data_IF_941059051882
#
_entry.id   IF_941059051882
#
_cell.length_a   1.000
_cell.length_b   1.000
_cell.length_c   1.000
_cell.angle_alpha   90.00
_cell.angle_beta   90.00
_cell.angle_gamma   90.00
#
_symmetry.space_group_name_H-M   'P 1'
#
loop_
_entity.id
_entity.type
_entity.pdbx_description
1 polymer ?
#
# COMPACT_ATOMS: atom_id res chain seq x y z
N UNK A 1 -27.77 33.51 -27.41
CA UNK A 1 -26.65 32.22 -26.85
C UNK A 1 -26.76 31.89 -25.25
N UNK A 2 -27.69 30.89 -25.36
CA UNK A 2 -27.98 30.35 -24.19
C UNK A 2 -26.92 30.37 -22.93
N UNK A 3 -26.57 30.98 -22.03
CA UNK A 3 -25.49 30.89 -20.75
C UNK A 3 -26.07 29.80 -19.97
N UNK A 4 -26.25 28.43 -20.43
CA UNK A 4 -26.30 27.33 -19.43
C UNK A 4 -25.76 27.63 -18.00
N UNK A 5 -26.80 27.06 -17.12
CA UNK A 5 -26.49 27.47 -15.70
C UNK A 5 -25.20 26.08 -15.23
N UNK A 6 -24.23 26.65 -13.99
CA UNK A 6 -23.33 25.55 -14.31
C UNK A 6 -23.92 24.31 -12.97
N UNK A 7 -25.07 24.37 -12.97
CA UNK A 7 -25.97 23.11 -12.53
C UNK A 7 -26.49 22.52 -13.81
N UNK A 8 -27.22 22.92 -15.18
CA UNK A 8 -26.83 22.12 -16.01
C UNK A 8 -25.98 21.64 -17.39
N UNK A 9 -24.79 22.41 -16.84
CA UNK A 9 -23.20 21.92 -17.12
C UNK A 9 -22.85 21.06 -16.65
N UNK A 10 -23.06 20.64 -15.56
CA UNK A 10 -22.46 19.59 -14.64
C UNK A 10 -23.24 18.15 -14.99
N UNK A 11 -24.69 18.30 -14.81
CA UNK A 11 -25.80 17.42 -15.04
C UNK A 11 -25.53 16.92 -16.86
N UNK A 12 -25.39 17.35 -17.63
CA UNK A 12 -24.67 17.09 -19.12
C UNK A 12 -23.48 16.17 -18.87
N UNK A 13 -22.21 16.94 -18.42
CA UNK A 13 -21.22 16.15 -17.91
C UNK A 13 -21.52 14.87 -17.05
N UNK A 14 -22.65 14.68 -16.52
CA UNK A 14 -22.46 13.96 -15.42
C UNK A 14 -23.54 12.82 -16.48
N UNK A 15 -24.41 13.18 -17.52
CA UNK A 15 -25.12 12.12 -17.89
C UNK A 15 -24.35 11.63 -19.27
N UNK A 16 -23.83 12.68 -19.97
CA UNK A 16 -22.66 11.72 -20.92
C UNK A 16 -21.56 10.60 -20.42
N UNK A 17 -21.07 11.02 -18.95
CA UNK A 17 -19.72 10.13 -18.33
C UNK A 17 -20.65 8.58 -18.02
N UNK A 18 -21.79 8.76 -18.07
CA UNK A 18 -22.96 7.33 -17.39
C UNK A 18 -23.13 6.99 -19.01
N UNK A 19 -23.94 7.66 -20.02
CA UNK A 19 -23.65 6.86 -20.89
C UNK A 19 -22.51 6.16 -21.70
N UNK A 20 -21.20 7.06 -21.05
CA UNK A 20 -20.06 6.31 -21.73
C UNK A 20 -19.51 5.23 -21.20
N UNK A 21 -20.19 4.87 -20.05
CA UNK A 21 -19.97 3.76 -19.19
C UNK A 21 -20.89 2.09 -19.71
N UNK A 22 -19.78 1.34 -20.08
CA UNK A 22 -20.24 0.08 -20.89
C UNK A 22 -20.55 -0.61 -19.65
N UNK A 23 -21.90 -1.85 -19.69
CA UNK A 23 -22.03 -2.86 -18.97
C UNK A 23 -20.76 -3.79 -18.79
N UNK A 24 -20.35 -4.10 -19.75
CA UNK A 24 -19.01 -4.63 -19.79
C UNK A 24 -17.72 -4.41 -19.00
N UNK A 25 -17.70 -2.82 -18.80
CA UNK A 25 -16.70 -2.12 -17.92
C UNK A 25 -16.57 -2.54 -16.26
N UNK A 26 -18.26 -2.76 -16.29
CA UNK A 26 -18.66 -2.53 -14.90
C UNK A 26 -18.23 -3.84 -14.09
N UNK A 27 -18.75 -5.08 -15.59
CA UNK A 27 -18.21 -6.14 -15.00
C UNK A 27 -17.13 -6.56 -14.12
N UNK A 28 -16.41 -6.50 -15.95
CA UNK A 28 -14.66 -6.09 -15.24
C UNK A 28 -14.32 -5.79 -13.81
N UNK A 29 -14.50 -4.48 -13.36
CA UNK A 29 -14.44 -3.73 -12.30
C UNK A 29 -14.82 -4.59 -11.10
N UNK A 30 -16.49 -4.79 -11.35
CA UNK A 30 -16.84 -6.10 -10.11
C UNK A 30 -16.44 -7.89 -10.12
N UNK A 31 -15.71 -8.32 -11.11
CA UNK A 31 -14.99 -9.08 -11.07
C UNK A 31 -13.99 -9.33 -10.74
N UNK A 32 -12.83 -8.24 -11.36
CA UNK A 32 -11.89 -7.73 -10.86
C UNK A 32 -11.34 -7.45 -9.47
N UNK A 33 -12.00 -7.05 -9.04
CA UNK A 33 -12.05 -6.65 -7.04
C UNK A 33 -12.44 -8.29 -6.50
N UNK A 34 -14.04 -8.41 -7.43
CA UNK A 34 -13.75 -10.14 -6.32
C UNK A 34 -12.27 -10.61 -6.25
N UNK A 35 -11.92 -11.31 -7.45
CA UNK A 35 -10.51 -11.89 -7.84
C UNK A 35 -9.55 -11.51 -6.84
N UNK A 36 -9.07 -10.18 -6.89
CA UNK A 36 -8.17 -9.41 -6.53
C UNK A 36 -7.94 -10.32 -4.55
N UNK A 37 -9.25 -10.17 -4.15
CA UNK A 37 -9.87 -10.54 -2.52
C UNK A 37 -10.39 -11.76 -2.49
N UNK A 38 -10.32 -12.25 -3.72
CA UNK A 38 -10.46 -13.73 -3.76
C UNK A 38 -9.26 -14.58 -3.09
N UNK A 39 -8.10 -13.93 -3.87
CA UNK A 39 -6.95 -14.38 -4.05
C UNK A 39 -6.01 -14.51 -2.53
N UNK A 40 -6.14 -13.08 -2.11
CA UNK A 40 -6.11 -13.05 -0.42
C UNK A 40 -6.43 -14.08 0.42
N UNK A 41 -8.45 -14.43 0.48
CA UNK A 41 -8.55 -15.35 1.03
C UNK A 41 -8.15 -16.59 1.02
N UNK A 42 -7.91 -16.96 -0.39
CA UNK A 42 -7.09 -18.13 -1.01
C UNK A 42 -5.86 -18.25 0.22
N UNK A 43 -5.32 -17.43 0.12
CA UNK A 43 -3.39 -17.43 0.32
C UNK A 43 -4.27 -17.17 2.25
N UNK A 44 -4.66 -16.81 2.81
CA UNK A 44 -4.91 -16.49 4.21
C UNK A 44 -5.18 -17.89 4.74
N UNK A 45 -6.07 -18.25 4.12
CA UNK A 45 -6.72 -20.19 4.09
C UNK A 45 -5.62 -20.92 4.70
N UNK A 46 -4.80 -20.75 3.47
CA UNK A 46 -3.91 -21.63 3.39
C UNK A 46 -2.98 -21.43 4.26
N UNK A 47 -2.57 -20.49 4.77
CA UNK A 47 -1.74 -19.84 5.92
C UNK A 47 -2.28 -20.42 7.35
N UNK A 48 -3.69 -20.81 7.49
CA UNK A 48 -4.33 -21.17 8.30
C UNK A 48 -4.99 -20.31 9.23
N UNK A 49 -5.13 -19.12 8.56
CA UNK A 49 -5.84 -18.10 9.18
C UNK A 49 -6.97 -18.73 9.99
N UNK A 50 -7.62 -18.03 11.27
CA UNK A 50 -8.67 -18.12 12.05
C UNK A 50 -9.77 -16.75 12.01
N UNK A 51 -10.99 -17.22 11.81
CA UNK A 51 -11.89 -15.94 11.75
C UNK A 51 -12.14 -15.78 11.01
N UNK A 52 -11.64 -15.98 9.26
CA UNK A 52 -12.20 -15.79 8.22
C UNK A 52 -13.15 -15.90 7.24
N UNK A 53 -14.46 -16.54 8.19
CA UNK A 53 -15.52 -16.60 8.06
C UNK A 53 -16.61 -16.13 8.64
N UNK A 54 -15.89 -15.71 9.88
CA UNK A 54 -16.89 -14.35 10.75
C UNK A 54 -17.12 -12.59 9.94
N UNK A 55 -18.51 -12.77 10.50
CA UNK A 55 -19.15 -11.54 9.77
C UNK A 55 -18.29 -10.23 9.82
N UNK A 56 -18.29 -10.06 11.14
CA UNK A 56 -18.05 -8.81 12.12
C UNK A 56 -16.31 -8.55 11.81
N UNK A 57 -15.59 -9.55 11.37
CA UNK A 57 -13.89 -9.52 11.08
C UNK A 57 -13.70 -9.16 9.77
N UNK A 58 -13.36 -10.55 8.97
CA UNK A 58 -12.72 -10.66 8.06
C UNK A 58 -13.72 -10.22 6.77
N UNK A 59 -14.75 -10.72 6.82
CA UNK A 59 -16.27 -10.54 5.66
C UNK A 59 -16.45 -9.08 5.91
N UNK A 60 -16.53 -8.34 7.05
CA UNK A 60 -16.95 -7.04 6.85
C UNK A 60 -15.79 -6.25 6.48
N UNK A 61 -14.26 -6.62 6.36
CA UNK A 61 -13.17 -5.96 6.12
C UNK A 61 -13.15 -6.07 4.72
N UNK A 62 -13.52 -7.65 3.80
CA UNK A 62 -13.72 -8.11 2.48
C UNK A 62 -14.74 -6.97 1.90
N UNK A 63 -15.76 -7.02 2.26
CA UNK A 63 -16.91 -6.07 1.72
C UNK A 63 -16.80 -4.36 1.36
N UNK A 64 -15.82 -4.07 2.92
CA UNK A 64 -15.37 -2.49 2.97
C UNK A 64 -14.32 -2.65 1.59
N UNK A 65 -13.63 -3.22 1.50
CA UNK A 65 -12.26 -3.27 0.65
C UNK A 65 -13.27 -3.46 -0.58
N UNK A 66 -13.78 -3.88 -1.27
CA UNK A 66 -14.25 -4.53 -2.56
C UNK A 66 -15.17 -3.61 -2.81
N UNK A 67 -16.07 -2.69 -2.09
CA UNK A 67 -16.74 -1.60 -2.41
C UNK A 67 -15.75 -0.41 -2.58
N UNK A 68 -14.63 -0.34 -1.80
CA UNK A 68 -13.65 0.94 -2.54
C UNK A 68 -13.09 0.59 -3.57
N UNK A 69 -12.32 -0.59 -3.82
CA UNK A 69 -11.99 -1.13 -5.47
C UNK A 69 -12.70 -0.51 -5.95
N UNK A 70 -14.59 -1.57 -6.21
CA UNK A 70 -14.80 -1.27 -7.27
C UNK A 70 -15.37 0.11 -7.39
N UNK A 71 -15.32 1.18 -6.83
CA UNK A 71 -15.95 2.59 -6.75
C UNK A 71 -14.79 2.88 -7.04
N UNK A 72 -13.72 2.86 -7.20
CA UNK A 72 -11.98 3.30 -7.42
C UNK A 72 -12.08 3.49 -8.25
N UNK A 73 -12.50 1.94 -9.07
CA UNK A 73 -12.18 1.65 -10.57
C UNK A 73 -13.58 1.72 -10.97
N UNK A 74 -14.83 1.87 -10.68
CA UNK A 74 -15.57 2.82 -11.44
C UNK A 74 -15.46 4.11 -11.83
N UNK A 75 -15.35 5.02 -11.10
CA UNK A 75 -15.01 6.38 -10.18
C UNK A 75 -13.86 6.78 -12.30
N UNK A 76 -12.51 6.11 -11.97
CA UNK A 76 -11.37 6.36 -12.20
C UNK A 76 -11.74 5.60 -13.91
N UNK A 77 -12.96 4.67 -13.96
CA UNK A 77 -13.06 4.20 -15.32
C UNK A 77 -12.01 3.30 -16.04
N UNK A 78 -10.80 2.94 -14.69
CA UNK A 78 -9.80 2.20 -14.88
C UNK A 78 -9.88 1.36 -14.00
N UNK A 79 -9.77 -0.31 -14.84
CA UNK A 79 -10.06 -1.23 -14.38
C UNK A 79 -8.63 -2.12 -13.53
N UNK A 80 -8.26 -2.93 -12.90
CA UNK A 80 -7.37 -3.47 -11.94
C UNK A 80 -6.34 -3.63 -13.02
N UNK A 81 -6.42 -4.20 -13.91
CA UNK A 81 -5.79 -4.00 -14.94
C UNK A 81 -4.52 -3.43 -15.79
N UNK A 82 -5.09 -1.84 -15.73
CA UNK A 82 -4.43 -0.65 -15.72
C UNK A 82 -3.20 -0.28 -15.55
N UNK A 83 -2.09 0.34 -15.87
CA UNK A 83 -1.02 0.24 -15.83
C UNK A 83 -0.85 0.55 -14.78
N UNK A 84 -1.61 1.92 -14.15
CA UNK A 84 -1.40 2.83 -12.99
C UNK A 84 -1.92 1.60 -11.36
N UNK A 85 -2.50 0.83 -11.53
CA UNK A 85 -2.67 -0.30 -10.34
C UNK A 85 -1.87 -1.57 -10.58
N UNK A 86 -0.73 -1.46 -11.73
CA UNK A 86 0.03 -2.52 -11.49
C UNK A 86 1.32 -1.74 -10.44
N UNK A 87 1.50 -0.58 -10.18
CA UNK A 87 2.97 0.09 -9.83
C UNK A 87 2.41 -0.23 -8.13
N UNK A 88 1.17 -0.06 -7.96
CA UNK A 88 0.77 -0.70 -6.54
C UNK A 88 0.87 -1.78 -6.34
N UNK A 89 0.84 -2.90 -7.11
CA UNK A 89 0.45 -4.78 -6.73
C UNK A 89 2.25 -4.62 -6.04
N UNK A 90 3.56 -4.46 -6.66
CA UNK A 90 4.31 -4.92 -5.03
C UNK A 90 4.16 -4.42 -4.26
N UNK A 91 4.14 -3.21 -3.17
CA UNK A 91 3.96 -2.84 -2.36
C UNK A 91 2.71 -3.69 -1.54
N UNK A 92 1.17 -3.69 -2.45
CA UNK A 92 0.51 -4.92 -1.92
C UNK A 92 0.57 -5.92 -1.60
N UNK A 93 1.00 -6.97 -2.50
CA UNK A 93 1.44 -8.29 -1.99
C UNK A 93 2.37 -8.60 -1.21
N UNK A 94 3.70 -7.40 -1.23
CA UNK A 94 4.70 -7.64 -0.24
C UNK A 94 3.91 -7.36 0.95
N UNK A 95 3.04 -6.67 1.54
CA UNK A 95 2.30 -6.69 2.52
C UNK A 95 1.27 -7.64 2.95
N UNK A 96 0.44 -8.02 1.77
CA UNK A 96 -0.29 -9.01 2.25
C UNK A 96 0.53 -10.78 2.34
N UNK A 97 1.62 -10.80 1.98
CA UNK A 97 2.14 -12.11 1.79
C UNK A 97 2.99 -12.11 2.85
N UNK A 98 4.11 -11.05 3.04
CA UNK A 98 4.97 -11.33 4.05
C UNK A 98 4.37 -11.16 5.55
N UNK A 99 3.82 -10.04 5.90
CA UNK A 99 3.48 -9.51 7.38
C UNK A 99 2.69 -10.95 7.83
N UNK A 100 1.69 -11.38 7.47
CA UNK A 100 1.03 -12.51 7.54
C UNK A 100 1.67 -13.84 7.80
N UNK A 101 2.47 -14.53 6.91
CA UNK A 101 3.72 -15.42 6.82
C UNK A 101 4.93 -15.17 7.97
N UNK A 102 5.37 -14.02 8.65
CA UNK A 102 6.43 -13.74 9.00
C UNK A 102 5.81 -13.62 11.00
N UNK A 103 4.72 -13.29 10.54
CA UNK A 103 3.63 -13.44 11.98
C UNK A 103 3.25 -14.58 12.60
N UNK A 104 3.45 -15.53 11.65
CA UNK A 104 2.85 -17.04 12.08
C UNK A 104 3.80 -18.09 12.12
N UNK A 105 5.04 -17.57 11.50
CA UNK A 105 5.88 -18.43 11.50
C UNK A 105 7.47 -18.26 12.34
N UNK A 106 7.33 -16.56 12.56
CA UNK A 106 8.31 -16.67 13.35
C UNK A 106 8.04 -17.08 14.92
N UNK A 107 9.64 -17.28 15.41
CA UNK A 107 9.61 -17.75 16.94
C UNK A 107 8.94 -17.04 17.86
N UNK A 108 9.08 -15.73 18.01
CA UNK A 108 8.46 -15.09 18.97
C UNK A 108 6.89 -14.38 18.22
N UNK A 109 6.37 -14.74 17.13
CA UNK A 109 5.25 -14.66 16.59
C UNK A 109 4.15 -14.41 17.06
N UNK A 110 2.73 -14.25 16.67
CA UNK A 110 1.64 -14.42 17.07
C UNK A 110 1.27 -16.39 17.45
N UNK A 111 1.15 -16.09 18.60
CA UNK A 111 0.37 -17.24 19.12
C UNK A 111 -1.01 -17.83 18.93
N UNK A 112 -1.82 -16.89 18.64
CA UNK A 112 -3.14 -17.29 17.56
C UNK A 112 -3.04 -16.99 16.41
N UNK A 113 -3.23 -17.42 15.47
CA UNK A 113 -3.67 -16.83 14.10
C UNK A 113 -4.63 -16.37 13.26
N UNK A 114 -5.32 -15.60 14.63
CA UNK A 114 -6.66 -14.36 14.41
C UNK A 114 -5.96 -13.74 13.23
N UNK A 115 -7.39 -13.57 12.44
CA UNK A 115 -6.97 -12.63 11.78
C UNK A 115 -7.37 -11.20 12.38
N UNK A 116 -7.67 -10.93 13.66
CA UNK A 116 -8.07 -9.45 14.31
C UNK A 116 -6.39 -9.16 14.29
N UNK A 117 -5.08 -9.53 14.65
CA UNK A 117 -3.74 -9.26 14.72
C UNK A 117 -3.29 -8.66 12.79
N UNK A 118 -4.22 -9.42 12.08
CA UNK A 118 -3.74 -9.55 10.87
C UNK A 118 -4.47 -8.26 9.88
N UNK A 119 -5.39 -7.61 10.46
CA UNK A 119 -6.63 -6.74 9.76
C UNK A 119 -5.93 -5.22 9.69
N UNK A 120 -4.89 -4.88 10.49
CA UNK A 120 -4.24 -3.78 10.45
C UNK A 120 -3.45 -3.80 9.24
N UNK A 121 -2.46 -5.09 8.76
CA UNK A 121 -2.12 -4.99 7.65
C UNK A 121 -2.27 -5.31 6.70
N UNK A 122 -3.69 -6.22 6.25
CA UNK A 122 -4.34 -6.41 5.34
C UNK A 122 -5.48 -4.55 4.88
N UNK A 123 -5.48 -3.92 6.27
CA UNK A 123 -6.47 -2.52 5.33
C UNK A 123 -5.33 -1.76 5.39
N UNK A 124 -3.88 -1.65 5.40
CA UNK A 124 -2.91 -0.81 5.41
C UNK A 124 -2.89 -1.29 3.59
N UNK A 125 -2.75 -2.94 3.62
CA UNK A 125 -2.26 -3.08 2.05
C UNK A 125 -3.45 -2.65 1.19
N UNK A 126 -4.23 -2.50 1.25
CA UNK A 126 -5.69 -2.14 0.58
C UNK A 126 -5.54 -0.38 0.44
N UNK A 127 -5.08 0.18 1.36
CA UNK A 127 -4.73 1.76 1.10
C UNK A 127 -3.52 1.95 0.65
N UNK A 128 -2.71 1.38 0.94
CA UNK A 128 -1.35 1.22 -0.27
C UNK A 128 -1.82 1.07 -1.39
N UNK A 129 -1.99 0.24 -1.77
CA UNK A 129 -2.81 -0.12 -3.58
C UNK A 129 -3.57 1.17 -4.01
N UNK A 130 -4.47 1.69 -2.96
CA UNK A 130 -5.65 2.92 -3.52
C UNK A 130 -4.57 4.02 -3.48
N UNK A 131 -3.91 4.23 -2.54
CA UNK A 131 -2.86 5.57 -2.37
C UNK A 131 -1.84 5.56 -3.34
N UNK A 132 -0.82 4.91 -4.20
CA UNK A 132 -0.39 4.80 -5.20
C UNK A 132 -1.56 4.38 -6.72
N UNK A 133 -2.45 4.10 -6.93
CA UNK A 133 -2.83 4.31 -7.83
C UNK A 133 -3.62 5.61 -7.95
N UNK A 134 -3.80 6.86 -6.96
CA UNK A 134 -3.83 7.75 -6.61
C UNK A 134 -2.95 8.36 -7.09
N UNK A 135 -2.11 8.54 -6.59
CA UNK A 135 -0.38 9.21 -6.80
C UNK A 135 -0.35 9.35 -8.23
N UNK A 136 -0.51 7.90 -9.18
CA UNK A 136 -0.47 7.14 -10.63
C UNK A 136 -1.19 8.27 -10.93
N UNK A 137 -2.13 8.60 -11.06
CA UNK A 137 -3.29 9.55 -11.36
C UNK A 137 -3.13 10.73 -11.40
N UNK A 138 -2.72 11.41 -10.44
CA UNK A 138 -1.91 12.66 -10.42
C UNK A 138 -0.86 12.64 -11.24
N UNK A 139 0.30 12.19 -11.04
CA UNK A 139 1.61 12.30 -11.72
C UNK A 139 0.88 11.92 -13.01
N UNK A 140 0.43 11.50 -13.79
CA UNK A 140 0.38 11.30 -15.63
C UNK A 140 -0.16 12.58 -16.46
N UNK A 141 -1.14 13.47 -15.27
CA UNK A 141 -1.44 14.73 -15.86
C UNK A 141 -0.76 16.14 -15.53
N UNK A 142 0.75 15.64 -14.74
CA UNK A 142 2.03 16.56 -14.50
C UNK A 142 2.81 17.03 -15.70
N UNK A 143 2.79 18.21 -15.99
CA UNK A 143 3.42 18.21 -17.28
C UNK A 143 4.88 18.61 -17.55
N UNK A 144 4.89 19.75 -16.54
CA UNK A 144 6.40 20.05 -15.58
C UNK A 144 6.42 19.37 -14.57
N UNK A 145 7.92 19.08 -14.58
CA UNK A 145 8.46 18.51 -13.51
C UNK A 145 8.15 17.00 -13.10
N UNK A 146 8.07 16.44 -14.73
CA UNK A 146 8.18 14.95 -14.55
C UNK A 146 8.62 13.92 -13.40
N UNK A 147 9.90 14.25 -13.34
CA UNK A 147 11.22 13.41 -12.85
C UNK A 147 10.51 13.52 -11.31
N UNK A 148 10.61 14.46 -10.63
CA UNK A 148 9.94 14.91 -9.58
C UNK A 148 8.78 14.22 -8.97
N UNK A 149 7.76 14.18 -10.00
CA UNK A 149 6.33 13.71 -9.94
C UNK A 149 6.64 11.97 -9.98
N UNK A 150 7.36 11.26 -10.77
CA UNK A 150 8.25 9.70 -10.54
C UNK A 150 8.53 9.69 -9.17
N UNK A 151 9.79 10.50 -9.07
CA UNK A 151 10.47 10.43 -7.48
C UNK A 151 9.30 10.49 -6.72
N UNK A 152 8.23 10.99 -6.15
CA UNK A 152 7.71 11.12 -5.67
C UNK A 152 6.98 9.67 -5.45
N UNK A 153 6.19 9.39 -6.55
CA UNK A 153 5.79 7.86 -6.54
C UNK A 153 6.71 6.99 -5.62
N UNK A 154 7.52 7.15 -6.65
CA UNK A 154 9.44 5.75 -5.91
C UNK A 154 9.22 6.17 -4.66
N UNK A 155 9.52 7.00 -4.05
CA UNK A 155 9.18 7.18 -2.60
C UNK A 155 8.16 6.39 -1.69
N UNK A 156 6.81 6.74 -2.44
CA UNK A 156 6.00 5.91 -1.52
C UNK A 156 5.91 4.45 -2.30
N UNK A 157 6.23 3.79 -3.12
CA UNK A 157 6.70 2.70 -3.42
C UNK A 157 7.99 1.96 -2.58
N UNK A 158 8.69 2.59 -2.46
CA UNK A 158 10.16 1.79 -1.81
C UNK A 158 9.47 2.32 0.00
N UNK A 159 8.63 3.13 0.17
CA UNK A 159 8.87 3.14 1.63
C UNK A 159 7.78 1.74 2.42
N UNK A 160 6.81 1.68 1.47
CA UNK A 160 5.95 0.11 1.78
C UNK A 160 6.55 -1.01 0.99
N UNK A 161 7.03 -1.11 0.38
CA UNK A 161 8.05 -2.80 -0.43
C UNK A 161 8.69 -2.81 0.29
N UNK A 162 10.11 -1.54 0.66
CA UNK A 162 11.19 -2.08 2.07
C UNK A 162 10.53 -2.14 3.13
N UNK A 163 9.87 -1.46 3.82
CA UNK A 163 9.20 -2.56 5.29
C UNK A 163 8.63 -3.84 5.11
N UNK A 164 8.03 -3.90 4.12
CA UNK A 164 7.93 -5.48 4.53
C UNK A 164 9.29 -6.41 3.96
N UNK A 165 9.88 -6.06 3.31
CA UNK A 165 11.47 -6.41 2.86
C UNK A 165 12.22 -6.46 4.10
N UNK A 166 12.36 -5.46 4.70
CA UNK A 166 13.13 -5.27 5.72
C UNK A 166 12.95 -6.22 6.60
N UNK A 167 11.27 -6.63 7.12
CA UNK A 167 10.52 -7.49 8.22
C UNK A 167 10.96 -8.93 7.41
N UNK A 168 10.71 -9.21 6.56
CA UNK A 168 11.26 -10.36 5.72
C UNK A 168 12.67 -10.61 6.05
N UNK A 169 13.30 -10.53 5.50
CA UNK A 169 14.95 -10.09 6.08
C UNK A 169 15.64 -10.76 7.62
N UNK A 170 14.55 -10.03 8.10
CA UNK A 170 15.30 -9.65 9.33
C UNK A 170 14.68 -11.33 9.97
N UNK A 171 13.66 -11.47 9.43
CA UNK A 171 13.31 -12.71 9.77
C UNK A 171 13.89 -14.25 9.22
N UNK A 172 14.29 -13.90 7.87
CA UNK A 172 14.75 -15.13 7.21
C UNK A 172 16.16 -15.40 7.91
N UNK A 173 16.88 -14.04 8.40
CA UNK A 173 18.20 -15.04 8.63
C UNK A 173 18.01 -14.32 10.37
N UNK A 174 16.96 -14.26 10.99
CA UNK A 174 17.09 -13.70 12.29
C UNK A 174 16.25 -15.13 13.38
N UNK A 175 15.20 -15.70 12.80
CA UNK A 175 14.49 -16.49 12.85
C UNK A 175 13.44 -16.54 13.81
N UNK A 176 13.00 -14.74 14.08
CA UNK A 176 12.35 -13.93 14.88
C UNK A 176 11.95 -12.80 13.81
N UNK A 177 10.18 -12.06 14.21
CA UNK A 177 9.95 -10.87 13.47
C UNK A 177 10.83 -9.75 14.36
N UNK A 178 10.82 -8.84 13.72
CA UNK A 178 11.53 -7.38 14.24
C UNK A 178 10.67 -7.05 15.55
N UNK A 179 10.46 -6.80 16.43
CA UNK A 179 9.82 -6.05 17.72
C UNK A 179 10.54 -5.13 17.95
N UNK A 180 9.48 -3.82 18.89
CA UNK A 180 10.01 -2.59 19.58
C UNK A 180 11.68 -2.79 20.15
N UNK A 181 11.49 -4.27 20.81
CA UNK A 181 12.71 -4.18 21.26
C UNK A 181 14.06 -4.20 20.00
N UNK A 182 14.40 -5.54 18.76
CA UNK A 182 15.20 -4.48 17.69
C UNK A 182 15.00 -3.63 17.39
N UNK A 183 13.68 -3.20 17.26
CA UNK A 183 13.97 -1.46 16.79
C UNK A 183 14.53 -0.43 17.12
N UNK A 184 14.60 -0.49 18.61
CA UNK A 184 15.34 0.19 19.54
C UNK A 184 16.65 0.17 19.04
N UNK A 185 17.24 -1.16 19.59
CA UNK A 185 19.12 -1.37 19.38
C UNK A 185 19.69 -0.85 17.83
N UNK A 186 18.15 -0.98 16.64
CA UNK A 186 18.47 -0.65 15.50
C UNK A 186 18.66 1.12 15.69
N UNK A 187 18.01 1.76 16.11
CA UNK A 187 17.86 3.27 16.35
C UNK A 187 18.77 3.99 17.48
N UNK A 188 19.17 2.97 18.67
CA UNK A 188 19.95 3.58 19.62
C UNK A 188 21.23 3.25 19.53
N UNK A 189 21.66 2.17 18.95
CA UNK A 189 23.10 1.71 18.98
C UNK A 189 23.61 1.18 17.44
N UNK A 190 23.14 1.69 16.41
CA UNK A 190 23.53 1.04 15.17
C UNK A 190 24.47 0.75 14.71
N UNK A 191 25.49 1.08 14.84
CA UNK A 191 27.04 0.86 15.06
C UNK A 191 26.85 -0.91 15.36
N UNK A 192 26.79 -1.19 16.86
CA UNK A 192 26.76 -2.25 17.16
C UNK A 192 25.36 -3.32 16.90
N UNK A 193 24.30 -3.14 16.50
CA UNK A 193 23.48 -3.56 16.29
C UNK A 193 23.69 -4.15 14.77
N UNK A 194 24.31 -3.19 13.55
CA UNK A 194 25.22 -3.33 12.65
C UNK A 194 26.25 -4.41 12.48
N UNK A 195 27.22 -4.64 13.69
CA UNK A 195 28.40 -5.34 14.00
C UNK A 195 27.77 -7.09 14.33
N UNK A 196 27.22 -6.77 15.35
CA UNK A 196 27.02 -7.79 16.10
C UNK A 196 25.84 -8.60 15.37
N UNK A 197 25.19 -8.12 15.06
CA UNK A 197 23.94 -8.90 14.64
C UNK A 197 23.50 -9.17 12.86
N UNK A 198 23.44 -7.89 12.13
CA UNK A 198 23.28 -7.57 11.01
C UNK A 198 24.59 -8.35 9.94
N UNK A 199 25.96 -8.03 10.51
CA UNK A 199 26.95 -8.30 9.27
C UNK A 199 27.27 -9.95 9.78
N UNK A 200 27.02 -10.69 11.23
CA UNK A 200 27.24 -12.00 11.55
C UNK A 200 26.25 -12.88 11.29
N UNK A 201 24.76 -12.54 10.95
CA UNK A 201 23.85 -13.41 10.31
C UNK A 201 23.54 -13.04 8.88
N UNK A 202 23.49 -11.84 8.63
CA UNK A 202 23.87 -12.07 6.72
C UNK A 202 25.23 -12.22 6.18
N UNK A 203 26.18 -11.58 6.96
CA UNK A 203 27.42 -12.09 6.03
C UNK A 203 27.64 -10.92 5.02
N UNK A 204 28.88 -10.39 4.63
CA UNK A 204 29.23 -9.38 3.99
C UNK A 204 28.75 -9.31 2.46
N UNK A 205 28.86 -10.82 1.88
CA UNK A 205 28.75 -10.84 0.26
C UNK A 205 27.24 -10.56 0.45
N UNK A 206 26.25 -11.26 1.78
CA UNK A 206 24.66 -11.20 1.25
C UNK A 206 24.24 -9.87 1.49
N UNK A 207 25.01 -8.77 1.93
CA UNK A 207 24.72 -7.46 2.31
C UNK A 207 25.19 -7.17 1.32
N UNK A 208 25.87 -6.60 -0.14
CA UNK A 208 26.30 -6.51 -0.88
C UNK A 208 25.53 -6.61 -2.35
N UNK A 209 25.29 -8.12 -2.13
CA UNK A 209 23.86 -8.65 -3.27
C UNK A 209 22.61 -8.03 -2.69
N UNK A 210 22.12 -7.88 -1.43
CA UNK A 210 20.85 -7.28 -1.11
C UNK A 210 21.16 -5.59 -1.50
N UNK A 211 22.11 -4.98 -1.39
CA UNK A 211 22.31 -3.19 -1.99
C UNK A 211 21.71 -3.06 -3.37
N UNK A 212 22.76 -4.18 -4.11
CA UNK A 212 23.03 -4.38 -5.18
C UNK A 212 20.80 -4.47 -5.96
N UNK A 213 20.82 -5.69 -5.30
CA UNK A 213 19.17 -5.81 -5.36
C UNK A 213 18.09 -4.63 -5.21
N UNK A 214 18.67 -3.89 -4.62
CA UNK A 214 17.90 -2.53 -3.48
C UNK A 214 18.37 -1.42 -5.25
N UNK A 215 19.23 -1.69 -5.61
CA UNK A 215 19.59 -0.43 -6.69
C UNK A 215 19.11 -0.84 -7.42
N UNK A 216 18.85 -1.70 -8.24
CA UNK A 216 18.45 -2.69 -8.95
C UNK A 216 16.68 -2.25 -9.23
N UNK A 217 16.14 -2.70 -8.13
CA UNK A 217 14.87 -2.54 -7.75
C UNK A 217 14.44 -1.02 -8.22
N UNK A 218 15.12 0.06 -7.37
CA UNK A 218 14.84 1.42 -7.04
C UNK A 218 14.77 1.97 -8.67
N UNK A 219 16.10 1.81 -9.83
CA UNK A 219 15.93 1.98 -11.29
C UNK A 219 15.01 1.40 -11.75
N UNK A 220 14.68 -0.08 -12.01
CA UNK A 220 13.76 -0.55 -12.92
C UNK A 220 12.28 0.22 -12.70
N UNK A 221 11.89 0.08 -11.07
CA UNK A 221 10.75 0.53 -10.68
C UNK A 221 10.71 2.00 -11.49
N UNK A 222 11.52 2.93 -11.02
CA UNK A 222 11.57 4.62 -11.38
C UNK A 222 11.40 4.85 -13.01
N UNK A 223 12.17 3.23 -13.75
CA UNK A 223 11.65 3.49 -14.87
C UNK A 223 10.10 2.99 -15.44
N UNK A 224 9.67 1.96 -14.80
CA UNK A 224 8.57 1.48 -14.61
C UNK A 224 7.45 2.32 -15.01
N UNK A 225 7.43 2.78 -13.16
CA UNK A 225 6.46 4.19 -13.17
C UNK A 225 6.60 5.39 -14.07
N UNK A 226 7.47 5.82 -15.02
CA UNK A 226 7.74 6.78 -15.71
C UNK A 226 6.93 6.31 -17.21
N UNK A 227 7.09 4.98 -17.22
CA UNK A 227 6.52 4.39 -18.78
C UNK A 227 4.88 4.26 -18.18
N UNK A 228 4.47 3.71 -16.78
CA UNK A 228 3.31 4.00 -16.93
C UNK A 228 2.32 5.02 -16.74
N UNK A 229 3.06 6.16 -16.53
CA UNK A 229 2.62 7.30 -16.64
C UNK A 229 2.72 8.22 -17.71
N UNK A 230 3.69 8.03 -18.82
CA UNK A 230 3.62 8.97 -19.73
C UNK A 230 4.11 8.09 -20.99
N UNK A 231 4.15 7.09 -21.34
CA UNK A 231 4.34 6.11 -22.67
C UNK A 231 3.27 5.45 -22.45
N UNK A 232 2.60 5.08 -22.41
CA UNK A 232 1.39 4.61 -22.12
C UNK A 232 0.90 4.23 -23.35
N UNK A 233 0.34 2.83 -23.46
CA UNK A 233 -0.01 2.31 -24.85
C UNK A 233 -1.45 3.19 -25.17
N UNK A 234 -2.20 2.93 -26.69
CA UNK A 234 -3.04 3.77 -27.24
C UNK A 234 -4.38 3.11 -26.79
N UNK A 235 -4.25 1.99 -26.07
CA UNK A 235 -5.64 1.16 -25.77
C UNK A 235 -5.93 1.39 -24.23
N UNK A 236 -4.95 2.32 -23.62
CA UNK A 236 -4.84 2.53 -22.24
C UNK A 236 -5.56 4.00 -22.20
N UNK A 237 -5.41 4.49 -23.18
CA UNK A 237 -5.52 5.98 -23.08
C UNK A 237 -7.30 6.47 -23.62
N UNK A 238 -8.17 6.90 -22.94
CA UNK A 238 -9.41 7.17 -23.11
C UNK A 238 -9.25 7.94 -24.41
N UNK A 239 -10.23 7.91 -25.22
CA UNK A 239 -10.89 8.69 -26.72
C UNK A 239 -11.59 9.63 -26.15
N UNK A 240 -12.55 9.54 -25.23
CA UNK A 240 -13.19 10.43 -24.73
C UNK A 240 -12.51 11.47 -24.00
N UNK A 241 -13.04 13.10 -24.76
CA UNK A 241 -12.30 14.35 -24.31
C UNK A 241 -13.37 14.66 -23.00
N UNK A 242 -14.19 14.18 -22.76
CA UNK A 242 -15.25 14.65 -21.85
C UNK A 242 -14.21 15.21 -20.51
N UNK A 243 -14.61 16.55 -19.82
CA UNK A 243 -13.76 16.76 -18.83
C UNK A 243 -14.93 16.67 -17.82
N UNK A 244 -14.27 15.77 -17.12
CA UNK A 244 -15.10 15.79 -15.94
C UNK A 244 -15.15 16.69 -14.60
N UNK A 245 -17.11 16.23 -14.79
CA UNK A 245 -17.64 17.57 -13.75
C UNK A 245 -17.05 17.59 -12.18
N UNK A 246 -17.21 18.38 -12.00
CA UNK A 246 -16.82 19.41 -10.93
C UNK A 246 -17.46 18.63 -9.21
N UNK A 247 -18.39 17.47 -9.44
CA UNK A 247 -18.72 16.63 -8.93
C UNK A 247 -18.10 15.49 -8.87
N UNK A 248 -17.56 14.96 -9.90
CA UNK A 248 -16.85 13.74 -10.00
C UNK A 248 -15.47 14.01 -9.61
N UNK A 249 -14.88 15.05 -9.53
CA UNK A 249 -13.33 15.32 -8.89
C UNK A 249 -13.36 15.33 -7.55
N UNK A 250 -14.69 16.29 -7.07
CA UNK A 250 -15.05 16.32 -5.65
C UNK A 250 -15.22 14.69 -5.14
N UNK A 251 -15.32 13.65 -5.67
CA UNK A 251 -15.33 12.64 -4.76
C UNK A 251 -14.52 11.91 -4.92
N UNK A 252 -13.84 11.88 -6.22
CA UNK A 252 -12.27 11.39 -6.59
C UNK A 252 -11.61 12.06 -5.37
N UNK A 253 -11.69 13.37 -4.94
CA UNK A 253 -10.33 14.05 -3.56
C UNK A 253 -11.20 13.29 -1.91
N UNK A 254 -12.57 12.96 -2.13
CA UNK A 254 -13.18 12.14 -0.61
C UNK A 254 -12.66 10.76 -0.81
N UNK A 255 -12.75 10.27 -2.05
CA UNK A 255 -12.05 8.88 -1.78
C UNK A 255 -10.50 8.81 -1.57
N UNK A 256 -9.88 9.85 -2.42
CA UNK A 256 -8.84 10.20 -1.80
C UNK A 256 -8.04 10.14 -0.29
N UNK A 257 -8.55 11.48 0.40
CA UNK A 257 -8.80 11.71 1.39
C UNK A 257 -9.04 10.71 2.43
N UNK A 258 -10.28 10.03 2.21
CA UNK A 258 -10.64 8.66 2.90
C UNK A 258 -9.47 7.14 3.18
N UNK A 259 -8.96 7.09 1.55
CA UNK A 259 -7.74 6.12 1.39
C UNK A 259 -6.92 6.52 2.47
N UNK A 260 -5.69 7.61 2.50
CA UNK A 260 -4.77 8.63 3.10
C UNK A 260 -5.65 8.39 4.85
N UNK A 261 -6.96 8.45 5.11
CA UNK A 261 -6.99 8.86 6.43
C UNK A 261 -7.37 7.14 7.43
N UNK A 262 -7.53 6.19 6.38
CA UNK A 262 -7.29 5.02 6.70
C UNK A 262 -5.77 4.63 6.18
N UNK A 263 -4.92 5.27 5.95
CA UNK A 263 -3.84 4.52 5.86
C UNK A 263 -2.58 5.28 7.32
N UNK A 264 -3.33 6.66 7.39
CA UNK A 264 -2.85 7.04 8.64
C UNK A 264 -3.63 6.44 9.84
N UNK A 265 -4.39 5.89 9.88
CA UNK A 265 -5.10 5.13 11.10
C UNK A 265 -4.54 3.48 10.98
N UNK A 266 -4.28 3.18 10.10
CA UNK A 266 -3.56 1.37 10.08
C UNK A 266 -1.72 1.28 10.06
N UNK A 267 -1.25 2.19 9.57
CA UNK A 267 -0.14 2.41 9.63
C UNK A 267 0.17 1.95 11.02
N UNK A 268 -0.28 2.89 11.95
CA UNK A 268 0.59 3.34 13.20
C UNK A 268 0.15 2.22 13.90
N UNK A 269 -0.60 0.81 13.56
CA UNK A 269 -0.52 -0.04 13.93
C UNK A 269 0.11 -1.59 13.15
N UNK A 270 1.58 -0.97 12.92
CA UNK A 270 2.12 -1.88 11.55
C UNK A 270 3.45 -1.59 11.93
N UNK A 271 3.92 -2.20 11.59
CA UNK A 271 5.55 -2.57 11.32
C UNK A 271 5.61 -1.33 10.34
N UNK A 272 6.23 -0.75 10.17
CA UNK A 272 7.43 -0.12 11.00
C UNK A 272 7.06 0.49 12.43
N UNK A 273 6.03 1.45 12.01
CA UNK A 273 5.70 3.09 12.63
C UNK A 273 5.34 2.29 14.20
N UNK A 274 4.52 1.34 14.38
CA UNK A 274 4.23 0.79 15.47
C UNK A 274 5.66 0.60 16.41
N UNK A 275 6.57 -0.47 15.72
CA UNK A 275 7.55 -0.51 16.80
C UNK A 275 8.47 0.67 16.79
N UNK A 276 8.37 1.21 16.08
CA UNK A 276 9.12 2.66 15.85
C UNK A 276 8.94 3.61 16.94
N UNK A 277 7.26 3.97 17.28
CA UNK A 277 7.12 4.39 18.53
C UNK A 277 6.85 3.92 19.89
N UNK A 278 6.86 2.48 20.11
CA UNK A 278 6.91 1.98 21.23
C UNK A 278 8.47 1.74 21.35
N UNK A 279 9.48 1.60 20.53
CA UNK A 279 11.20 1.63 20.93
C UNK A 279 11.55 3.34 21.14
N UNK A 280 10.75 4.04 20.88
CA UNK A 280 10.76 5.89 21.32
C UNK A 280 10.43 5.63 22.30
N UNK A 281 9.48 5.35 23.33
CA UNK A 281 8.70 5.43 24.61
C UNK A 281 9.46 4.25 25.37
N UNK A 282 10.59 3.31 24.68
CA UNK A 282 11.88 2.66 25.76
C UNK A 282 12.56 4.01 26.21
N UNK A 283 13.12 4.40 25.16
CA UNK A 283 14.12 5.55 25.17
C UNK A 283 13.52 6.52 26.41
N UNK A 284 12.65 7.03 26.11
CA UNK A 284 11.87 8.30 27.32
C UNK A 284 12.08 7.49 28.60
N UNK A 285 11.25 6.41 28.42
CA UNK A 285 11.58 5.70 30.01
C UNK A 285 12.71 5.28 30.16
N UNK A 286 14.07 4.89 29.82
CA UNK A 286 15.52 5.01 30.02
C UNK A 286 15.94 6.59 30.63
N UNK A 287 15.47 7.54 29.99
CA UNK A 287 16.30 8.79 30.35
C UNK A 287 15.25 9.46 31.57
N UNK A 288 14.01 8.64 31.70
CA UNK A 288 13.11 9.25 32.77
C UNK A 288 14.45 8.61 34.52
N UNK A 289 14.66 7.37 34.22
CA UNK A 289 15.15 6.59 35.11
C UNK A 289 16.71 7.33 35.54
N UNK A 290 17.20 7.88 34.35
CA UNK A 290 18.57 8.04 34.78
C UNK A 290 18.58 9.09 34.84
N UNK A 291 17.59 10.35 34.48
CA UNK A 291 17.10 11.41 35.55
C UNK A 291 16.50 11.60 36.65
N UNK A 292 16.13 10.64 36.85
CA UNK A 292 15.54 10.78 38.19
C UNK A 292 16.66 10.55 39.44
N UNK A 293 17.11 11.11 40.41
CA UNK A 293 17.68 10.46 41.63
C UNK A 293 17.58 9.91 42.65
N UNK A 294 17.71 9.09 42.50
CA UNK A 294 17.11 7.50 43.75
C UNK A 294 17.31 8.56 45.49
#
# INVERSE_FOLDING_TARGET
MNIMNFWEQEQEKLKLWWEGVSKREIGTYFFGAIFLLFLVFIYYFALGITGLFEWYRFQRSMGECFILLFLTQFMTRKSLLHPFWRIGYIPFFSWIVIFPYVLLHAVNGLKDASFNHLSPYFLTAIAILLLIFFIMNVICRVVMGRKLAVLICLIAVCFFSFSAFIFLTHYAYMGIMMTPREMFFALYSPGKWFSHVVLTHIGGMSLILMNLGILAFVILYARWIYQSAYNLDKKWIRKDTASYSAIHRTLQFLVFFGCAWLLIRWVSECFPLHDYEQARQYQEYFDIIRNTPL
#
